data_IF_477281720829
#
_entry.id   IF_477281720829
#
_cell.length_a   1.000
_cell.length_b   1.000
_cell.length_c   1.000
_cell.angle_alpha   90.00
_cell.angle_beta   90.00
_cell.angle_gamma   90.00
#
_symmetry.space_group_name_H-M   'P 1'
#
loop_
_entity.id
_entity.type
_entity.pdbx_description
1 polymer ?
#
# COMPACT_ATOMS: atom_id res chain seq x y z
N UNK A 1 -8.77 -12.98 15.82
CA UNK A 1 -9.25 -12.84 14.59
C UNK A 1 -9.15 -11.80 14.10
N UNK A 2 -9.11 -11.47 12.96
CA UNK A 2 -8.59 -10.86 11.76
C UNK A 2 -10.25 -10.58 11.09
N UNK A 3 -10.78 -9.19 11.07
CA UNK A 3 -11.67 -8.56 10.33
C UNK A 3 -11.08 -7.68 9.49
N UNK A 4 -11.31 -8.02 7.95
CA UNK A 4 -10.65 -7.23 6.92
C UNK A 4 -11.12 -7.73 5.92
N UNK A 5 -10.87 -7.49 4.42
CA UNK A 5 -10.90 -7.96 3.19
C UNK A 5 -9.77 -9.56 3.00
N UNK A 6 -10.87 -10.30 2.71
CA UNK A 6 -10.19 -11.94 2.08
C UNK A 6 -8.95 -11.64 2.16
N UNK A 7 -7.80 -12.18 2.63
CA UNK A 7 -6.01 -12.05 2.21
C UNK A 7 -6.05 -12.86 1.08
N UNK A 8 -6.86 -13.57 0.40
CA UNK A 8 -6.91 -13.76 -1.09
C UNK A 8 -7.36 -13.19 -1.68
N UNK A 9 -7.57 -12.07 -1.78
CA UNK A 9 -8.55 -10.95 -2.61
C UNK A 9 -7.23 -9.86 -3.01
N UNK A 10 -7.37 -9.91 -4.58
CA UNK A 10 -6.29 -8.10 -4.71
C UNK A 10 -6.47 -7.00 -4.50
N UNK A 11 -5.76 -7.01 -3.30
CA UNK A 11 -6.40 -5.49 -2.84
C UNK A 11 -5.05 -4.96 -1.94
N UNK A 12 -4.54 -3.89 -1.68
CA UNK A 12 -4.11 -3.12 -0.65
C UNK A 12 -4.16 -3.86 0.76
N UNK A 13 -5.37 -3.91 1.19
CA UNK A 13 -5.57 -4.20 2.75
C UNK A 13 -5.53 -5.91 2.25
N UNK A 14 -5.60 -6.52 1.90
CA UNK A 14 -5.78 -7.96 1.71
C UNK A 14 -4.29 -8.56 1.66
N UNK A 15 -3.53 -7.36 0.95
CA UNK A 15 -1.86 -7.59 0.55
C UNK A 15 -1.64 -7.64 2.16
N UNK A 16 -1.67 -6.72 2.52
CA UNK A 16 -1.08 -6.64 3.93
C UNK A 16 -1.49 -7.47 5.01
N UNK A 17 -2.55 -7.82 5.10
CA UNK A 17 -3.25 -8.65 5.94
C UNK A 17 -2.62 -10.44 5.79
N UNK A 18 -2.23 -10.84 4.56
CA UNK A 18 -1.77 -12.02 4.43
C UNK A 18 -0.37 -12.02 4.58
N UNK A 19 0.45 -10.34 4.41
CA UNK A 19 1.89 -10.68 5.31
C UNK A 19 1.84 -10.56 6.74
N UNK A 20 1.02 -9.85 7.19
CA UNK A 20 0.83 -9.97 8.44
C UNK A 20 0.52 -11.59 9.14
N UNK A 21 -0.22 -12.27 8.57
CA UNK A 21 -0.97 -13.51 8.78
C UNK A 21 0.45 -14.78 8.36
N UNK A 22 0.88 -14.85 7.39
CA UNK A 22 1.70 -15.30 6.78
C UNK A 22 3.30 -15.49 7.34
N UNK A 23 3.83 -14.00 8.21
CA UNK A 23 4.90 -13.58 8.85
C UNK A 23 5.13 -13.88 10.43
N UNK A 24 3.45 -13.95 10.81
CA UNK A 24 3.27 -14.37 12.62
C UNK A 24 2.28 -15.41 12.35
N UNK A 25 1.97 -16.41 11.65
CA UNK A 25 1.66 -17.62 11.64
C UNK A 25 1.85 -18.96 12.46
N UNK A 26 3.37 -18.50 12.57
CA UNK A 26 4.08 -19.13 13.74
C UNK A 26 4.48 -19.25 15.30
N UNK A 27 3.38 -17.78 15.31
CA UNK A 27 2.98 -17.38 17.05
C UNK A 27 1.78 -17.43 16.66
N UNK A 28 0.98 -17.40 16.04
CA UNK A 28 -0.92 -16.99 16.12
C UNK A 28 -1.52 -17.96 15.42
N UNK A 29 -2.78 -18.47 15.86
CA UNK A 29 -3.43 -19.33 15.34
C UNK A 29 -4.91 -18.25 14.58
N UNK A 30 -4.67 -18.14 13.15
CA UNK A 30 -5.46 -17.10 12.38
C UNK A 30 -6.83 -17.21 11.61
N UNK A 31 -7.75 -16.67 12.58
CA UNK A 31 -9.44 -16.72 12.31
C UNK A 31 -9.45 -15.33 11.19
N UNK A 32 -9.59 -15.34 9.78
CA UNK A 32 -10.22 -14.07 9.13
C UNK A 32 -11.12 -14.27 8.93
N UNK A 33 -12.02 -13.23 9.26
CA UNK A 33 -13.55 -12.81 8.34
C UNK A 33 -13.53 -11.89 7.26
N UNK A 34 -13.27 -12.80 6.20
CA UNK A 34 -12.98 -12.12 4.82
C UNK A 34 -13.80 -11.72 4.36
N UNK A 35 -13.75 -10.53 4.05
CA UNK A 35 -14.69 -9.69 3.54
C UNK A 35 -14.26 -8.98 2.18
N UNK A 36 -15.58 -9.35 1.08
CA UNK A 36 -15.79 -8.63 -0.05
C UNK A 36 -16.69 -7.96 -0.68
N UNK A 37 -17.10 -7.03 -1.20
CA UNK A 37 -18.66 -6.50 -1.64
C UNK A 37 -19.54 -7.25 -1.91
N UNK A 38 -19.35 -8.24 -2.95
CA UNK A 38 -20.22 -9.82 -3.02
C UNK A 38 -19.42 -10.83 -3.17
N UNK A 39 -18.77 -11.55 -2.00
CA UNK A 39 -17.95 -12.40 -1.93
C UNK A 39 -18.76 -13.73 -2.60
N UNK A 40 -17.97 -14.26 -3.69
CA UNK A 40 -18.32 -15.76 -4.24
C UNK A 40 -18.61 -16.93 -3.29
N UNK A 41 -17.78 -16.68 -2.62
CA UNK A 41 -17.99 -17.70 -1.41
C UNK A 41 -18.43 -17.69 0.12
N UNK A 42 -19.28 -16.51 -0.15
CA UNK A 42 -19.75 -16.12 1.21
C UNK A 42 -20.87 -16.97 1.57
N UNK A 43 -20.71 -17.02 3.22
CA UNK A 43 -21.25 -18.36 4.06
C UNK A 43 -20.66 -19.73 4.39
N UNK A 44 -19.20 -19.71 3.72
CA UNK A 44 -18.21 -20.66 3.63
C UNK A 44 -17.52 -20.53 4.97
N UNK A 45 -16.78 -21.86 5.45
CA UNK A 45 -15.40 -21.65 6.07
C UNK A 45 -14.34 -22.90 5.19
N UNK A 46 -13.15 -21.94 5.33
CA UNK A 46 -12.14 -22.43 4.39
C UNK A 46 -10.94 -22.57 5.39
N UNK A 47 -10.35 -23.62 5.08
CA UNK A 47 -8.96 -23.96 5.86
C UNK A 47 -7.74 -23.84 4.73
N UNK A 48 -7.17 -22.99 5.22
CA UNK A 48 -5.70 -22.28 3.95
C UNK A 48 -4.52 -22.62 5.20
N UNK A 49 -4.70 -23.50 5.69
CA UNK A 49 -2.73 -23.73 6.64
C UNK A 49 -2.01 -24.27 6.15
N UNK A 50 -2.37 -25.31 4.80
CA UNK A 50 -1.76 -26.01 3.97
C UNK A 50 -0.78 -24.87 3.02
N UNK A 51 -1.42 -23.91 2.50
CA UNK A 51 -1.40 -23.04 1.47
C UNK A 51 -0.30 -21.95 2.45
N UNK A 52 -0.50 -21.64 3.22
CA UNK A 52 0.17 -20.52 4.17
C UNK A 52 1.33 -21.16 4.89
N UNK A 53 1.25 -22.55 5.16
CA UNK A 53 2.96 -23.28 5.64
C UNK A 53 3.77 -23.09 4.44
N UNK A 54 3.64 -23.22 3.08
CA UNK A 54 4.07 -23.35 1.89
C UNK A 54 4.45 -22.44 1.94
N UNK A 55 3.73 -21.11 2.01
CA UNK A 55 4.28 -19.58 1.55
C UNK A 55 5.48 -19.29 2.98
N UNK A 56 4.58 -19.75 3.83
CA UNK A 56 6.08 -18.96 5.06
C UNK A 56 7.07 -19.85 5.38
N UNK A 57 7.47 -20.99 4.45
CA UNK A 57 7.81 -22.08 4.78
C UNK A 57 8.05 -22.77 6.63
N UNK A 58 6.98 -22.42 7.20
CA UNK A 58 6.82 -23.20 8.20
C UNK A 58 5.52 -24.68 8.30
N UNK A 59 5.91 -25.35 9.57
CA UNK A 59 4.88 -26.32 9.86
C UNK A 59 3.44 -26.11 10.62
N UNK A 60 2.31 -26.71 10.57
CA UNK A 60 1.57 -26.49 11.86
C UNK A 60 0.95 -25.45 11.99
N UNK A 61 0.79 -24.35 11.16
CA UNK A 61 -0.09 -22.89 11.15
C UNK A 61 -1.32 -23.54 10.91
N UNK A 62 -1.88 -22.96 11.97
CA UNK A 62 -3.65 -22.93 11.50
C UNK A 62 -3.97 -21.83 11.16
N UNK A 63 -4.60 -21.06 9.90
CA UNK A 63 -5.20 -20.11 9.51
C UNK A 63 -6.67 -20.55 8.44
N UNK A 64 -7.48 -20.11 9.24
CA UNK A 64 -9.38 -20.17 9.03
C UNK A 64 -9.44 -19.06 7.88
N UNK A 65 -10.73 -18.85 7.24
CA UNK A 65 -11.23 -17.83 6.38
C UNK A 65 -12.68 -18.36 6.45
N UNK A 66 -13.27 -17.43 7.27
CA UNK A 66 -15.22 -17.29 6.97
C UNK A 66 -15.28 -15.81 6.00
N UNK A 67 -15.68 -16.62 4.74
CA UNK A 67 -15.75 -15.68 3.97
C UNK A 67 -17.41 -15.08 4.45
N UNK A 68 -17.42 -13.54 3.79
CA UNK A 68 -18.64 -12.73 4.22
C UNK A 68 -18.37 -11.33 2.99
N UNK A 69 -19.79 -11.32 3.21
CA UNK A 69 -20.42 -9.75 2.26
C UNK A 69 -19.64 -8.96 3.22
N UNK A 70 -19.51 -8.13 2.15
CA UNK A 70 -18.62 -6.66 3.33
C UNK A 70 -17.60 -7.01 4.09
N UNK A 71 -17.86 -6.91 5.55
CA UNK A 71 -17.30 -6.96 6.63
C UNK A 71 -17.66 -7.91 7.23
N UNK A 72 -19.04 -8.44 7.24
CA UNK A 72 -20.10 -9.23 8.05
C UNK A 72 -20.54 -8.50 8.61
N UNK A 73 -22.22 -9.24 9.19
CA UNK A 73 -23.59 -8.26 10.21
C UNK A 73 -22.60 -8.81 11.36
N UNK A 74 -23.08 -8.16 12.98
CA UNK A 74 -23.25 -8.20 14.17
C UNK A 74 -23.43 -9.41 14.26
N UNK A 75 -24.30 -10.33 13.89
CA UNK A 75 -24.57 -11.80 13.98
C UNK A 75 -23.71 -12.79 13.72
N UNK A 76 -23.48 -12.72 12.57
CA UNK A 76 -22.33 -13.79 11.80
C UNK A 76 -21.19 -13.40 12.73
N UNK A 77 -20.37 -12.13 13.37
CA UNK A 77 -19.02 -11.54 13.65
C UNK A 77 -19.51 -12.57 15.40
N UNK A 78 -20.54 -12.28 16.05
CA UNK A 78 -20.93 -12.94 16.92
C UNK A 78 -20.79 -14.55 16.76
N UNK A 79 -21.34 -14.63 16.23
CA UNK A 79 -21.48 -16.75 15.57
C UNK A 79 -20.10 -17.11 15.22
N UNK A 80 -19.63 -16.25 14.67
CA UNK A 80 -17.61 -16.82 14.32
C UNK A 80 -17.04 -16.64 15.26
N UNK A 81 -17.25 -15.72 16.28
CA UNK A 81 -16.61 -15.55 17.76
C UNK A 81 -16.83 -16.05 18.67
N UNK A 82 -18.07 -17.18 19.02
CA UNK A 82 -18.79 -17.55 20.01
C UNK A 82 -18.39 -19.32 19.50
N UNK A 83 -17.55 -19.14 18.45
CA UNK A 83 -17.64 -20.76 17.78
C UNK A 83 -15.57 -20.70 18.18
N UNK A 84 -15.12 -19.64 17.44
CA UNK A 84 -13.41 -19.96 17.29
C UNK A 84 -12.76 -19.67 18.59
N UNK A 85 -14.13 -18.57 19.73
CA UNK A 85 -13.37 -18.01 20.99
C UNK A 85 -11.93 -17.12 20.97
N UNK A 86 -11.35 -16.31 19.98
CA UNK A 86 -10.46 -15.71 19.92
C UNK A 86 -10.12 -14.65 20.98
N UNK A 87 -8.56 -14.72 21.29
CA UNK A 87 -7.97 -14.14 22.29
C UNK A 87 -7.95 -12.65 21.96
N UNK A 88 -7.94 -11.77 20.26
CA UNK A 88 -8.11 -10.97 20.47
C UNK A 88 -8.66 -10.52 19.05
N UNK A 89 -9.51 -9.53 19.02
CA UNK A 89 -9.76 -9.03 17.63
C UNK A 89 -8.85 -8.00 17.07
N UNK A 90 -8.72 -8.12 15.56
CA UNK A 90 -8.02 -7.12 14.73
C UNK A 90 -8.33 -6.76 13.51
N UNK A 91 -8.79 -5.33 13.32
CA UNK A 91 -9.58 -4.49 12.48
C UNK A 91 -8.15 -3.59 11.30
N UNK A 92 -8.71 -4.06 10.13
CA UNK A 92 -7.59 -3.84 8.94
C UNK A 92 -8.78 -2.68 7.73
N UNK A 93 -8.54 -1.35 7.76
CA UNK A 93 -9.32 -0.63 6.67
C UNK A 93 -9.84 0.69 7.18
N UNK A 94 -10.92 0.97 6.68
CA UNK A 94 -11.50 2.45 7.38
C UNK A 94 -12.47 1.86 8.53
N UNK A 95 -12.35 2.94 9.64
CA UNK A 95 -13.13 2.19 10.33
C UNK A 95 -14.58 2.50 10.84
N UNK A 96 -15.13 3.47 9.57
CA UNK A 96 -16.82 3.42 9.38
C UNK A 96 -17.16 1.88 8.86
N UNK A 97 -16.69 1.25 8.15
CA UNK A 97 -17.08 -0.47 7.88
C UNK A 97 -17.54 -1.18 8.96
N UNK A 98 -16.54 -0.90 10.24
CA UNK A 98 -17.11 -1.66 11.22
C UNK A 98 -17.63 -0.85 12.78
N UNK A 99 -18.66 -0.36 11.98
CA UNK A 99 -19.94 0.18 13.02
C UNK A 99 -20.52 -0.53 13.83
N UNK A 100 -20.80 -1.79 13.03
CA UNK A 100 -22.11 -2.90 13.70
C UNK A 100 -20.72 -3.42 15.09
N UNK A 101 -19.10 -3.68 14.52
CA UNK A 101 -18.59 -4.12 15.57
C UNK A 101 -18.49 -3.40 16.96
N UNK A 102 -18.32 -1.95 16.61
CA UNK A 102 -18.15 -0.91 17.83
C UNK A 102 -19.21 -0.44 18.42
N UNK A 103 -20.19 -0.65 17.57
CA UNK A 103 -21.44 -0.78 18.79
C UNK A 103 -21.57 -2.27 19.81
N UNK A 104 -20.83 -3.04 19.77
CA UNK A 104 -20.80 -4.29 20.28
C UNK A 104 -19.60 -4.21 20.94
N UNK A 105 -18.72 -2.99 21.34
CA UNK A 105 -17.23 -2.89 21.55
C UNK A 105 -17.41 -3.54 23.47
N UNK A 106 -18.40 -2.86 24.53
CA UNK A 106 -18.69 -2.87 25.46
C UNK A 106 -18.78 -4.53 26.00
N UNK A 107 -19.29 -5.65 24.97
CA UNK A 107 -19.15 -6.85 25.30
C UNK A 107 -18.34 -7.42 24.60
N UNK A 108 -17.68 -7.19 23.36
CA UNK A 108 -16.30 -7.94 22.87
C UNK A 108 -15.45 -7.46 23.64
N UNK A 109 -14.77 -6.58 24.08
CA UNK A 109 -13.56 -6.06 25.17
C UNK A 109 -13.91 -6.82 26.71
N UNK A 110 -15.01 -7.41 26.97
CA UNK A 110 -14.68 -7.93 28.01
C UNK A 110 -14.53 -9.67 27.91
N UNK A 111 -13.88 -10.05 26.81
CA UNK A 111 -13.96 -11.40 25.99
C UNK A 111 -12.39 -11.38 25.75
N UNK A 112 -12.04 -10.43 24.21
CA UNK A 112 -10.89 -10.38 24.05
C UNK A 112 -10.90 -8.60 23.64
N UNK A 113 -9.51 -8.23 24.13
CA UNK A 113 -9.20 -6.70 22.94
C UNK A 113 -9.42 -6.69 22.38
N UNK A 114 -9.56 -5.29 21.75
CA UNK A 114 -9.90 -4.99 20.23
C UNK A 114 -8.47 -4.28 19.77
N UNK A 115 -7.89 -4.31 18.77
CA UNK A 115 -6.78 -4.01 18.04
C UNK A 115 -7.12 -3.46 16.80
N UNK A 116 -6.40 -2.38 16.37
CA UNK A 116 -7.19 -1.60 14.63
C UNK A 116 -5.81 -0.78 14.26
N UNK A 117 -5.24 -1.78 13.59
CA UNK A 117 -4.37 -1.42 12.20
C UNK A 117 -5.29 -0.45 11.59
N UNK A 118 -4.57 1.02 11.81
CA UNK A 118 -5.52 2.61 11.26
C UNK A 118 -4.73 2.73 10.45
N UNK A 119 -4.96 2.61 9.28
CA UNK A 119 -4.52 3.25 6.93
C UNK A 119 -4.64 4.69 6.73
N UNK A 120 -5.34 5.72 8.45
CA UNK A 120 -5.44 7.04 8.04
C UNK A 120 -4.36 7.80 7.44
N UNK A 121 -4.47 8.64 6.50
CA UNK A 121 -3.18 9.64 5.57
C UNK A 121 -3.61 10.28 5.53
N UNK A 122 -4.65 11.41 5.93
CA UNK A 122 -4.89 12.77 6.03
C UNK A 122 -5.00 13.51 6.81
N UNK A 123 -5.15 15.27 6.69
CA UNK A 123 -5.29 16.11 7.43
C UNK A 123 -6.60 16.80 6.89
N UNK A 124 -7.26 17.13 8.01
CA UNK A 124 -6.88 17.57 9.42
C UNK A 124 -7.18 16.65 10.20
N UNK A 125 -7.04 16.00 11.57
CA UNK A 125 -6.90 14.56 12.17
C UNK A 125 -8.55 14.48 11.88
N UNK A 126 -9.27 13.42 11.48
CA UNK A 126 -9.87 12.96 11.75
C UNK A 126 -11.26 12.59 13.35
N UNK A 127 -11.09 13.92 13.59
CA UNK A 127 -12.02 13.51 15.14
C UNK A 127 -13.51 13.18 15.27
N UNK A 128 -14.02 12.83 14.28
CA UNK A 128 -15.17 11.84 13.77
C UNK A 128 -14.74 10.74 13.93
N UNK A 129 -13.70 10.08 13.82
CA UNK A 129 -13.68 8.79 14.10
C UNK A 129 -13.26 8.51 15.69
N UNK A 130 -13.49 9.26 16.26
CA UNK A 130 -12.48 9.66 17.87
C UNK A 130 -13.70 8.07 18.70
N UNK A 131 -14.70 8.15 18.51
CA UNK A 131 -15.95 6.95 18.79
C UNK A 131 -15.17 5.48 18.28
N UNK A 132 -15.01 5.27 17.45
CA UNK A 132 -14.13 4.06 17.21
C UNK A 132 -12.38 3.90 17.28
N UNK A 133 -12.14 4.74 17.79
CA UNK A 133 -10.36 5.13 18.21
C UNK A 133 -10.34 4.60 19.68
N UNK A 134 -11.89 5.24 20.36
CA UNK A 134 -12.16 5.08 22.03
C UNK A 134 -12.11 3.80 22.41
N UNK A 135 -12.85 2.85 21.47
CA UNK A 135 -13.38 0.95 21.43
C UNK A 135 -12.22 0.37 20.87
N UNK A 136 -10.93 1.16 21.00
CA UNK A 136 -9.86 0.15 21.03
C UNK A 136 -8.85 -0.18 21.95
N UNK A 137 -8.37 -1.39 22.45
CA UNK A 137 -6.94 -1.21 23.38
C UNK A 137 -5.69 -1.12 22.49
N UNK A 138 -5.64 -1.15 21.49
CA UNK A 138 -4.50 -1.37 20.62
C UNK A 138 -4.38 -0.36 19.36
N UNK A 139 -3.88 1.05 19.29
CA UNK A 139 -3.87 1.61 18.31
C UNK A 139 -2.63 1.64 17.16
N UNK A 140 -2.62 0.81 16.17
CA UNK A 140 -1.44 0.51 15.56
C UNK A 140 -1.56 1.84 14.31
N UNK A 141 -0.68 2.59 14.13
CA UNK A 141 -0.57 2.97 12.76
C UNK A 141 0.58 2.60 11.46
N UNK A 142 0.12 2.80 10.42
CA UNK A 142 1.05 2.15 9.36
C UNK A 142 1.95 2.93 9.14
N UNK A 143 2.00 4.01 9.05
CA UNK A 143 3.05 5.56 9.23
C UNK A 143 3.19 6.33 10.66
N UNK A 144 4.00 6.51 11.21
CA UNK A 144 4.08 7.51 11.55
C UNK A 144 3.37 8.88 11.55
N UNK A 145 2.87 9.54 10.65
CA UNK A 145 1.75 10.37 10.56
C UNK A 145 0.66 9.27 11.12
N UNK A 146 -0.07 8.48 10.58
CA UNK A 146 -0.96 7.97 11.29
C UNK A 146 -0.81 7.68 12.73
N UNK A 147 0.17 7.29 13.18
CA UNK A 147 -0.03 7.51 14.94
C UNK A 147 0.21 8.69 15.44
N UNK A 148 0.48 9.48 14.73
CA UNK A 148 -0.10 10.94 15.25
C UNK A 148 -1.02 11.51 15.32
N UNK A 149 -1.68 10.94 14.25
CA UNK A 149 -2.89 11.46 13.79
C UNK A 149 -3.77 10.86 15.14
N UNK A 150 -3.82 9.46 15.48
CA UNK A 150 -4.48 8.36 16.80
C UNK A 150 -4.32 9.76 17.52
N UNK A 151 -3.18 9.95 18.12
CA UNK A 151 -2.62 10.53 19.14
C UNK A 151 -3.52 12.11 19.47
N UNK A 152 -3.33 12.86 18.08
CA UNK A 152 -4.10 14.15 17.87
C UNK A 152 -5.32 13.84 17.98
N UNK A 153 -6.46 12.73 17.63
CA UNK A 153 -7.83 12.60 17.85
C UNK A 153 -8.31 12.14 19.06
N UNK A 154 -7.76 11.16 19.85
CA UNK A 154 -7.75 10.83 20.99
C UNK A 154 -7.31 11.98 22.35
N UNK A 155 -6.39 13.06 22.10
CA UNK A 155 -5.59 13.93 22.90
C UNK A 155 -6.26 14.22 24.12
N UNK A 156 -7.61 14.19 23.70
CA UNK A 156 -8.68 14.67 25.30
C UNK A 156 -9.26 13.89 25.68
N UNK A 157 -8.58 12.38 26.18
CA UNK A 157 -9.38 11.43 25.80
C UNK A 157 -8.85 10.57 26.83
N UNK A 158 -9.08 9.52 27.99
CA UNK A 158 -8.36 9.08 28.69
C UNK A 158 -7.53 8.01 27.99
N UNK A 159 -6.15 7.89 27.96
CA UNK A 159 -5.23 7.01 26.98
C UNK A 159 -4.70 5.96 28.38
N UNK A 160 -5.13 6.02 29.26
CA UNK A 160 -3.73 5.19 30.49
C UNK A 160 -3.76 3.54 30.18
N UNK A 161 -5.03 3.27 29.66
CA UNK A 161 -4.96 1.75 29.21
C UNK A 161 -4.69 1.63 27.65
N UNK A 162 -4.72 2.50 27.25
CA UNK A 162 -4.72 2.54 25.52
C UNK A 162 -2.96 2.50 25.06
N UNK A 163 -2.92 1.21 24.03
CA UNK A 163 -0.94 1.16 23.79
C UNK A 163 -1.26 1.71 22.10
N UNK A 164 -0.45 2.88 22.00
CA UNK A 164 -0.24 3.03 20.16
C UNK A 164 1.26 2.79 20.05
N UNK A 165 0.96 2.46 19.04
CA UNK A 165 1.96 1.10 18.37
C UNK A 165 2.35 2.09 16.38
N UNK A 166 3.76 2.33 16.24
CA UNK A 166 4.03 2.07 14.63
C UNK A 166 4.03 0.49 14.32
N UNK A 167 3.24 0.55 13.13
CA UNK A 167 3.48 -0.86 12.39
C UNK A 167 3.20 -0.69 11.06
N UNK A 168 4.72 -0.49 10.54
CA UNK A 168 5.24 -0.32 9.10
C UNK A 168 4.69 -1.51 7.89
N UNK A 169 4.07 -1.06 6.95
CA UNK A 169 3.89 -1.85 6.21
C UNK A 169 5.24 -2.66 5.86
N UNK A 170 5.43 -4.38 5.41
CA UNK A 170 6.03 -4.83 4.84
C UNK A 170 5.80 -6.01 3.98
N UNK A 171 7.56 -6.16 2.87
CA UNK A 171 6.53 -7.14 1.95
C UNK A 171 7.66 -7.90 1.38
N UNK A 172 7.16 -9.31 0.94
CA UNK A 172 7.75 -10.03 0.69
C UNK A 172 9.29 -10.08 -0.18
N UNK A 173 10.18 -10.27 0.38
CA UNK A 173 11.50 -10.12 -0.11
C UNK A 173 11.68 -10.94 -1.38
N UNK A 174 10.93 -12.53 -1.59
CA UNK A 174 11.33 -13.35 -2.70
C UNK A 174 10.48 -13.18 -3.50
N UNK A 175 9.09 -12.54 -3.75
CA UNK A 175 8.46 -11.37 -4.41
C UNK A 175 8.70 -10.54 -5.40
N UNK A 176 9.87 -9.76 -3.98
CA UNK A 176 10.50 -8.26 -5.12
C UNK A 176 11.90 -8.51 -4.64
N UNK A 177 12.77 -8.45 -5.42
CA UNK A 177 14.38 -8.34 -5.50
C UNK A 177 15.10 -7.78 -6.88
N UNK A 178 15.90 -7.49 -6.47
CA UNK A 178 16.97 -7.01 -7.77
C UNK A 178 17.14 -8.06 -8.28
N UNK A 179 16.88 -8.06 -9.60
CA UNK A 179 17.79 -9.20 -10.52
C UNK A 179 18.96 -8.95 -10.75
N UNK A 180 19.64 -10.46 -10.56
CA UNK A 180 21.16 -10.59 -11.42
C UNK A 180 21.47 -9.45 -13.04
N UNK A 181 22.33 -9.78 -12.61
CA UNK A 181 22.74 -9.43 -14.56
C UNK A 181 22.36 -10.81 -15.38
N UNK A 182 22.86 -11.84 -15.02
CA UNK A 182 22.02 -12.96 -15.52
C UNK A 182 21.00 -13.33 -15.92
N UNK A 183 20.17 -13.22 -14.77
CA UNK A 183 18.73 -13.21 -14.93
C UNK A 183 18.27 -11.96 -15.92
N UNK A 184 18.59 -10.86 -16.21
CA UNK A 184 18.45 -9.85 -16.88
C UNK A 184 18.66 -10.23 -18.06
N UNK A 185 19.62 -10.51 -18.43
CA UNK A 185 20.14 -11.46 -19.77
C UNK A 185 19.75 -12.85 -20.69
N UNK A 186 18.42 -13.23 -19.75
CA UNK A 186 17.87 -14.12 -20.03
C UNK A 186 16.43 -14.24 -21.40
N UNK A 187 16.99 -14.20 -21.90
CA UNK A 187 15.62 -14.60 -23.41
C UNK A 187 14.55 -14.13 -22.38
N UNK A 188 14.13 -14.61 -21.83
CA UNK A 188 12.45 -14.52 -21.26
C UNK A 188 11.89 -13.13 -20.87
N UNK A 189 13.45 -12.32 -19.98
CA UNK A 189 13.26 -10.85 -19.74
C UNK A 189 13.46 -10.03 -20.81
N UNK A 190 14.64 -10.70 -21.60
CA UNK A 190 14.55 -9.61 -22.92
C UNK A 190 13.31 -9.55 -23.66
N UNK A 191 12.59 -10.67 -24.20
CA UNK A 191 11.37 -10.40 -24.75
C UNK A 191 10.08 -10.13 -23.91
N UNK A 192 10.31 -10.35 -22.78
CA UNK A 192 9.33 -9.11 -21.94
C UNK A 192 9.76 -7.77 -21.94
N UNK A 193 10.61 -7.25 -21.29
CA UNK A 193 11.04 -6.00 -22.16
C UNK A 193 10.69 -5.44 -22.99
N UNK A 194 11.56 -6.35 -24.42
CA UNK A 194 10.74 -5.72 -26.01
C UNK A 194 9.20 -5.86 -26.37
N UNK A 195 8.62 -6.81 -25.42
CA UNK A 195 6.98 -6.55 -25.10
C UNK A 195 6.40 -5.35 -24.50
N UNK A 196 7.05 -4.75 -23.24
CA UNK A 196 6.92 -3.89 -22.69
C UNK A 196 6.99 -2.31 -23.17
N UNK A 197 8.16 -2.68 -23.59
CA UNK A 197 8.51 -0.91 -23.59
C UNK A 197 9.37 -0.99 -25.29
N UNK A 198 8.64 -1.89 -26.29
CA UNK A 198 8.64 -1.52 -27.70
C UNK A 198 9.84 -1.86 -28.24
N UNK A 199 11.03 -1.48 -27.31
CA UNK A 199 11.98 -1.92 -28.05
C UNK A 199 13.08 -2.67 -26.66
N UNK A 200 14.45 -2.38 -26.77
CA UNK A 200 15.60 -3.00 -25.76
C UNK A 200 16.68 -2.27 -26.05
N UNK A 201 16.75 -1.18 -26.77
CA UNK A 201 17.22 -0.25 -26.82
C UNK A 201 16.61 0.97 -25.91
N UNK A 202 16.88 1.01 -25.01
CA UNK A 202 16.11 1.81 -24.10
C UNK A 202 17.24 2.82 -22.80
N UNK A 203 17.09 4.07 -22.77
CA UNK A 203 18.76 4.55 -22.14
C UNK A 203 17.66 4.86 -20.52
N UNK A 204 16.83 5.05 -20.81
CA UNK A 204 15.76 5.39 -18.99
C UNK A 204 14.26 4.93 -19.44
N UNK A 205 13.95 4.11 -18.32
CA UNK A 205 12.66 3.87 -17.38
C UNK A 205 11.97 4.83 -16.72
N UNK A 206 10.77 5.71 -16.19
CA UNK A 206 10.17 6.12 -15.34
C UNK A 206 9.16 5.56 -15.01
N UNK A 207 9.01 4.63 -13.77
CA UNK A 207 7.90 3.54 -13.67
C UNK A 207 7.01 4.08 -12.77
N UNK A 208 5.35 3.98 -13.14
CA UNK A 208 4.74 4.65 -12.17
C UNK A 208 3.58 3.17 -12.05
N UNK A 209 3.22 3.04 -10.73
CA UNK A 209 2.30 1.80 -10.61
C UNK A 209 1.20 1.87 -9.60
N UNK A 210 -0.20 1.97 -9.92
CA UNK A 210 -0.89 2.36 -9.13
C UNK A 210 -2.59 2.64 -9.50
N UNK A 211 -3.24 2.61 -9.54
CA UNK A 211 -4.79 2.12 -10.06
C UNK A 211 -5.24 3.90 -9.93
N UNK A 212 -6.11 4.05 -11.39
CA UNK A 212 -6.30 5.08 -12.13
C UNK A 212 -7.72 5.82 -11.11
N UNK A 213 -6.97 6.71 -10.27
CA UNK A 213 -7.50 7.60 -9.11
C UNK A 213 -7.04 8.83 -8.83
N UNK A 214 -8.11 9.99 -8.85
CA UNK A 214 -7.50 11.46 -8.84
C UNK A 214 -6.72 11.75 -8.23
N UNK A 215 -6.55 10.92 -6.82
CA UNK A 215 -5.82 11.94 -5.98
C UNK A 215 -4.18 11.13 -5.92
N UNK A 216 -4.24 10.60 -7.23
CA UNK A 216 -2.56 9.82 -7.81
C UNK A 216 -1.97 11.08 -8.37
N UNK A 217 -3.15 11.51 -9.15
CA UNK A 217 -2.55 13.27 -10.03
C UNK A 217 -1.28 11.93 -11.23
N UNK A 218 -1.87 11.15 -11.78
CA UNK A 218 -1.25 10.54 -13.41
C UNK A 218 -1.03 11.71 -14.29
N UNK A 219 -2.03 12.68 -14.68
CA UNK A 219 -1.87 13.55 -15.55
C UNK A 219 -0.55 14.78 -15.06
N UNK A 220 -0.24 14.43 -13.56
CA UNK A 220 0.72 16.07 -13.50
C UNK A 220 2.04 14.57 -13.74
N UNK A 221 2.08 13.14 -13.47
CA UNK A 221 3.38 12.37 -13.52
C UNK A 221 3.49 12.65 -15.05
N UNK A 222 2.56 12.57 -16.31
CA UNK A 222 2.78 12.83 -17.35
C UNK A 222 3.46 13.74 -17.94
N UNK A 223 2.56 15.22 -17.53
CA UNK A 223 3.12 16.24 -17.73
C UNK A 223 4.90 16.29 -17.24
N UNK A 224 5.06 16.40 -15.67
CA UNK A 224 6.34 15.85 -15.89
C UNK A 224 7.32 15.34 -16.77
N UNK A 225 6.80 14.42 -17.01
CA UNK A 225 7.65 13.46 -18.00
C UNK A 225 7.46 13.85 -19.48
N UNK A 226 6.84 14.68 -19.85
CA UNK A 226 6.69 15.33 -20.95
C UNK A 226 7.72 16.35 -21.05
N UNK A 227 7.76 17.20 -19.60
CA UNK A 227 9.10 18.04 -19.56
C UNK A 227 10.37 18.14 -19.34
N UNK A 228 10.66 16.95 -19.07
CA UNK A 228 11.46 15.81 -19.45
C UNK A 228 12.40 15.66 -20.59
N UNK A 229 11.33 15.49 -20.85
CA UNK A 229 11.71 14.71 -22.77
C UNK A 229 12.06 16.29 -22.94
N UNK A 230 10.95 17.03 -22.86
CA UNK A 230 11.85 18.38 -23.69
C UNK A 230 12.73 19.17 -23.63
N UNK A 231 13.57 19.09 -22.17
CA UNK A 231 14.48 18.85 -21.92
C UNK A 231 15.85 18.54 -22.28
N UNK A 232 15.71 17.27 -23.28
CA UNK A 232 16.79 16.49 -23.63
C UNK A 232 16.96 16.56 -25.39
N UNK A 233 17.98 16.20 -25.44
CA UNK A 233 18.33 16.19 -27.34
C UNK A 233 17.15 15.30 -27.78
N UNK A 234 16.32 15.24 -28.83
CA UNK A 234 15.09 14.52 -28.88
C UNK A 234 16.00 13.14 -29.27
N UNK A 235 16.83 12.74 -29.86
CA UNK A 235 17.49 11.20 -29.63
C UNK A 235 17.72 10.48 -28.73
N UNK A 236 17.69 11.29 -27.23
CA UNK A 236 17.81 10.88 -26.47
C UNK A 236 16.41 11.11 -25.08
N UNK A 237 15.93 11.10 -26.18
CA UNK A 237 14.41 11.60 -25.12
C UNK A 237 13.33 11.01 -25.91
N UNK A 238 13.47 10.34 -27.00
CA UNK A 238 13.05 8.55 -27.71
C UNK A 238 13.59 7.43 -27.56
N UNK A 239 14.47 7.86 -26.38
CA UNK A 239 15.44 6.40 -25.75
C UNK A 239 14.38 6.31 -24.30
N UNK A 240 13.87 7.15 -23.90
CA UNK A 240 12.97 7.20 -22.57
C UNK A 240 12.02 6.85 -22.63
N UNK A 241 11.20 6.11 -21.61
CA UNK A 241 10.22 5.61 -21.58
C UNK A 241 9.12 5.84 -19.99
N UNK A 242 7.90 6.35 -20.09
CA UNK A 242 7.51 6.70 -19.16
C UNK A 242 6.64 5.25 -19.19
N UNK A 243 6.38 4.22 -18.40
CA UNK A 243 5.89 3.03 -18.37
C UNK A 243 4.91 3.19 -17.13
N UNK A 244 3.23 3.27 -17.25
CA UNK A 244 2.17 3.40 -16.57
C UNK A 244 1.53 1.92 -16.41
N UNK A 245 1.78 1.25 -15.16
CA UNK A 245 1.23 0.23 -14.73
C UNK A 245 -0.26 0.73 -13.96
N UNK A 246 -1.44 0.68 -14.87
CA UNK A 246 -2.45 1.35 -14.43
C UNK A 246 -3.78 1.46 -15.41
N UNK A 247 -4.97 1.23 -15.19
CA UNK A 247 -6.33 1.09 -15.84
C UNK A 247 -6.10 2.59 -16.80
N UNK A 248 -6.59 2.52 -18.06
CA UNK A 248 -6.83 3.48 -18.82
C UNK A 248 -8.31 4.45 -18.70
N UNK A 249 -9.19 4.41 -18.25
CA UNK A 249 -9.96 5.00 -17.95
C UNK A 249 -10.55 4.37 -16.31
N UNK A 250 -10.76 5.18 -15.27
CA UNK A 250 -11.84 4.63 -14.72
C UNK A 250 -12.84 6.01 -14.42
N UNK A 251 -14.20 5.13 -13.51
CA UNK A 251 -14.82 6.06 -12.90
C UNK A 251 -14.56 7.23 -12.28
N UNK A 252 -13.43 6.66 -11.20
CA UNK A 252 -12.76 7.77 -10.30
C UNK A 252 -11.82 8.07 -10.61
N UNK A 253 -11.36 8.07 -12.07
CA UNK A 253 -9.52 8.75 -12.41
C UNK A 253 -10.09 9.69 -13.78
N UNK A 254 -8.96 9.38 -14.47
CA UNK A 254 -9.11 10.23 -15.41
C UNK A 254 -9.11 9.74 -17.46
N UNK A 255 -9.09 10.12 -17.77
CA UNK A 255 -8.86 9.26 -19.53
C UNK A 255 -7.73 9.79 -19.91
N UNK A 256 -6.62 8.82 -18.83
CA UNK A 256 -5.43 8.47 -19.74
C UNK A 256 -4.72 8.60 -21.19
N UNK A 257 -5.74 7.94 -21.83
CA UNK A 257 -5.64 7.72 -23.41
C UNK A 257 -5.33 9.77 -24.01
N UNK A 258 -6.42 9.82 -23.79
CA UNK A 258 -6.79 11.85 -23.85
C UNK A 258 -5.44 12.72 -23.79
N UNK A 259 -5.35 12.16 -22.64
CA UNK A 259 -4.11 12.95 -21.83
C UNK A 259 -2.73 12.90 -22.23
N UNK A 260 -2.73 11.27 -22.63
CA UNK A 260 -1.45 10.75 -23.52
C UNK A 260 -1.18 11.55 -24.76
N UNK A 261 -2.39 11.44 -25.57
CA UNK A 261 -2.78 12.38 -27.07
C UNK A 261 -2.11 13.92 -27.19
N UNK A 262 -2.68 14.56 -25.99
CA UNK A 262 -2.54 15.94 -25.80
C UNK A 262 -1.18 16.07 -25.55
N UNK A 263 -0.86 15.52 -24.41
CA UNK A 263 0.84 15.95 -24.25
C UNK A 263 2.02 15.20 -25.06
N UNK A 264 1.40 14.24 -25.48
CA UNK A 264 2.48 13.13 -26.29
C UNK A 264 2.83 13.75 -27.90
N UNK A 265 1.59 13.38 -28.05
CA UNK A 265 1.13 13.68 -29.59
C UNK A 265 1.59 12.54 -30.62
N UNK A 266 1.85 12.97 -31.81
CA UNK A 266 2.85 11.93 -32.60
C UNK A 266 4.34 12.50 -32.18
N UNK A 267 4.75 13.24 -31.61
CA UNK A 267 6.51 13.44 -31.52
C UNK A 267 6.89 12.56 -30.34
N UNK A 268 5.47 11.89 -29.30
CA UNK A 268 6.65 11.20 -28.06
C UNK A 268 5.53 10.29 -27.70
N UNK A 269 5.00 9.16 -29.25
CA UNK A 269 3.92 8.49 -28.62
C UNK A 269 4.38 7.46 -28.37
N UNK A 270 5.62 7.20 -28.61
CA UNK A 270 6.67 6.29 -28.21
C UNK A 270 7.10 5.88 -26.73
N UNK A 271 7.15 7.01 -26.48
CA UNK A 271 7.74 7.22 -25.30
C UNK A 271 6.79 7.41 -24.14
N UNK A 272 5.38 6.89 -24.19
CA UNK A 272 4.61 6.47 -23.07
C UNK A 272 4.09 5.04 -23.71
N UNK A 273 4.02 4.63 -22.43
CA UNK A 273 3.44 2.88 -22.17
C UNK A 273 2.57 2.57 -21.44
N UNK A 274 1.57 1.87 -21.60
CA UNK A 274 0.47 1.38 -20.80
C UNK A 274 0.88 0.09 -20.38
N UNK A 275 0.65 -0.32 -19.31
CA UNK A 275 0.85 -1.41 -19.14
C UNK A 275 -1.03 -1.92 -18.21
N UNK A 276 -1.74 -2.11 -18.95
CA UNK A 276 -3.20 -2.17 -18.29
C UNK A 276 -3.57 -3.69 -18.37
N UNK A 277 -3.09 -4.63 -18.57
CA UNK A 277 -3.34 -6.09 -18.31
C UNK A 277 -2.50 -6.23 -17.00
N UNK A 278 -3.76 -7.62 -16.13
CA UNK A 278 -3.23 -7.90 -15.16
C UNK A 278 -1.59 -8.99 -15.34
N UNK A 279 -0.53 -8.67 -14.53
CA UNK A 279 0.09 -9.42 -15.00
C UNK A 279 0.50 -10.26 -13.55
N UNK A 280 1.31 -11.34 -13.85
CA UNK A 280 2.07 -12.33 -12.47
C UNK A 280 2.51 -11.72 -11.37
N UNK A 281 2.72 -12.30 -10.24
CA UNK A 281 4.04 -11.78 -9.51
C UNK A 281 5.76 -11.41 -10.13
N UNK A 282 5.79 -12.28 -10.74
CA UNK A 282 6.74 -12.48 -11.34
C UNK A 282 6.67 -11.78 -12.78
N UNK A 283 5.73 -11.22 -12.93
CA UNK A 283 6.08 -10.05 -14.25
C UNK A 283 6.02 -8.72 -13.94
N UNK A 284 5.48 -8.82 -12.35
CA UNK A 284 5.19 -7.26 -11.64
C UNK A 284 6.56 -6.99 -11.32
N UNK A 285 7.50 -8.03 -11.02
CA UNK A 285 8.59 -7.95 -10.37
C UNK A 285 9.73 -7.38 -11.46
N UNK A 286 9.26 -7.91 -12.84
CA UNK A 286 10.22 -7.53 -13.49
C UNK A 286 10.10 -6.25 -14.19
N UNK A 287 8.76 -5.49 -14.38
CA UNK A 287 8.33 -4.16 -14.29
C UNK A 287 8.92 -3.20 -13.35
N UNK A 288 9.30 -3.84 -12.20
CA UNK A 288 10.33 -3.07 -11.32
C UNK A 288 11.79 -3.07 -11.65
N UNK A 289 11.79 -4.41 -12.27
CA UNK A 289 13.77 -4.62 -12.44
C UNK A 289 14.07 -3.64 -14.24
N UNK A 290 12.87 -2.59 -15.06
CA UNK A 290 13.05 -2.93 -16.39
C UNK A 290 13.22 -0.70 -15.57
N UNK A 291 12.58 -0.82 -14.17
CA UNK A 291 12.45 1.25 -13.96
C UNK A 291 13.97 1.24 -13.14
N UNK A 292 14.23 2.73 -13.56
CA UNK A 292 15.23 3.13 -13.35
C UNK A 292 15.06 4.19 -11.84
N UNK A 293 14.14 4.50 -11.96
CA UNK A 293 13.06 5.34 -10.98
C UNK A 293 11.59 5.22 -10.89
N UNK A 294 11.03 5.01 -9.88
CA UNK A 294 9.86 4.55 -9.59
C UNK A 294 9.44 6.46 -9.47
N UNK A 295 7.84 6.42 -9.68
CA UNK A 295 7.39 7.57 -9.52
C UNK A 295 6.00 7.32 -8.90
N UNK A 296 5.47 8.42 -7.62
CA UNK A 296 4.36 8.42 -6.82
C UNK A 296 3.77 9.62 -6.18
N UNK A 297 3.14 10.47 -7.32
CA UNK A 297 3.10 11.86 -7.22
C UNK A 297 1.82 11.91 -6.71
N UNK A 298 1.29 11.31 -5.46
CA UNK A 298 -0.31 10.99 -4.89
C UNK A 298 0.06 12.54 -4.02
N UNK A 299 -1.54 13.06 -3.80
CA UNK A 299 -1.79 14.26 -2.94
C UNK A 299 -2.10 13.34 -1.33
N UNK A 300 -2.43 12.07 -1.48
CA UNK A 300 -2.31 11.60 0.20
C UNK A 300 -1.90 10.08 -0.17
N UNK A 301 -1.16 9.64 0.97
CA UNK A 301 -1.31 7.92 0.99
C UNK A 301 -0.81 7.57 2.14
N UNK A 302 -1.76 6.32 2.61
CA UNK A 302 -1.19 5.57 3.68
C UNK A 302 0.45 4.96 4.04
N UNK A 303 0.21 4.46 3.05
CA UNK A 303 1.84 4.00 2.92
C UNK A 303 2.58 3.94 1.60
N UNK A 304 1.99 3.48 0.86
CA UNK A 304 2.49 3.73 -1.00
C UNK A 304 3.15 2.11 -1.12
N UNK A 305 2.55 0.78 -0.93
CA UNK A 305 2.96 -0.03 -1.10
C UNK A 305 3.70 -0.95 -2.45
N UNK A 306 3.68 0.37 -3.23
CA UNK A 306 4.35 0.12 -4.91
C UNK A 306 5.50 1.11 -4.68
N UNK A 307 5.77 1.70 -3.47
CA UNK A 307 7.66 2.36 -3.20
C UNK A 307 8.44 1.22 -2.75
N UNK A 308 7.42 0.50 -1.69
CA UNK A 308 7.89 -0.84 -1.23
C UNK A 308 8.83 -1.49 -2.06
N UNK A 309 7.89 -2.19 -2.96
CA UNK A 309 8.27 -2.84 -3.82
C UNK A 309 9.29 -2.24 -4.81
N UNK A 310 9.04 -1.06 -5.31
CA UNK A 310 10.23 -0.37 -6.20
C UNK A 310 11.54 -0.81 -5.20
N UNK A 311 11.99 -0.26 -3.99
CA UNK A 311 13.22 -0.66 -3.37
C UNK A 311 13.47 -1.65 -2.92
N UNK A 312 12.34 -2.74 -2.66
CA UNK A 312 12.59 -3.95 -2.21
C UNK A 312 13.67 -4.64 -3.91
N UNK A 313 13.38 -3.91 -4.95
CA UNK A 313 14.21 -4.31 -6.34
C UNK A 313 15.24 -3.29 -6.14
N UNK A 314 15.80 -2.58 -5.44
CA UNK A 314 16.61 -1.47 -5.52
C UNK A 314 16.33 -0.19 -6.28
N UNK A 315 15.09 -0.37 -6.89
CA UNK A 315 14.71 1.13 -8.02
C UNK A 315 14.83 2.18 -7.07
N UNK A 316 15.21 3.57 -7.18
CA UNK A 316 14.81 4.56 -6.28
C UNK A 316 13.35 5.25 -6.63
N UNK A 317 13.03 6.10 -5.47
CA UNK A 317 12.00 6.50 -5.59
C UNK A 317 11.74 7.99 -5.85
N UNK A 318 10.57 8.45 -6.91
CA UNK A 318 10.47 10.20 -6.77
C UNK A 318 8.98 10.18 -5.84
N UNK A 319 8.25 10.41 -4.96
CA UNK A 319 7.59 10.46 -4.50
C UNK A 319 7.08 11.84 -3.53
N UNK A 320 5.93 12.51 -3.31
CA UNK A 320 5.58 13.63 -2.59
C UNK A 320 5.83 13.04 -1.33
N UNK A 321 5.97 14.10 -0.49
CA UNK A 321 6.09 14.33 0.91
C UNK A 321 5.30 13.84 1.92
N UNK A 322 4.19 12.93 1.88
CA UNK A 322 3.09 12.85 2.89
C UNK A 322 2.60 11.16 3.04
N UNK A 323 2.09 10.95 4.42
CA UNK A 323 1.42 9.73 4.40
C UNK A 323 3.18 8.85 5.04
N UNK A 324 3.10 7.68 4.79
CA UNK A 324 3.71 7.02 5.38
C UNK A 324 5.33 6.67 4.07
N UNK A 325 4.86 7.40 2.71
CA UNK A 325 5.98 7.52 1.97
C UNK A 325 7.54 8.42 2.57
N UNK A 326 6.89 9.43 3.19
CA UNK A 326 7.66 10.28 3.94
C UNK A 326 8.65 9.48 5.02
N UNK A 327 8.31 7.99 5.37
CA UNK A 327 8.74 7.01 6.27
C UNK A 327 9.72 6.39 5.13
N UNK A 328 9.22 6.04 4.30
CA UNK A 328 9.89 5.48 3.22
C UNK A 328 11.32 5.82 2.79
N UNK A 329 10.88 7.25 2.76
CA UNK A 329 11.96 8.50 2.05
C UNK A 329 13.37 8.71 3.40
N UNK A 330 12.45 8.05 4.57
CA UNK A 330 13.83 7.79 6.08
C UNK A 330 14.46 9.39 6.01
N UNK A 331 13.47 10.86 6.19
CA UNK A 331 13.68 12.04 7.01
C UNK A 331 14.22 12.09 8.41
N UNK A 332 14.97 12.59 8.46
CA UNK A 332 16.16 12.70 9.14
C UNK A 332 16.13 14.43 9.89
N UNK A 333 16.32 14.82 11.39
CA UNK A 333 16.79 16.17 11.75
C UNK A 333 18.20 16.13 11.55
N UNK A 334 18.34 17.08 11.85
CA UNK A 334 19.98 17.63 12.00
C UNK A 334 20.56 16.74 13.06
N UNK A 335 20.42 16.17 13.67
CA UNK A 335 21.31 15.58 14.51
C UNK A 335 20.94 13.75 13.69
N UNK A 336 20.63 13.47 12.64
CA UNK A 336 20.07 12.14 12.08
C UNK A 336 19.32 11.24 12.99
N UNK A 337 18.69 12.15 13.94
CA UNK A 337 17.47 11.46 14.24
C UNK A 337 16.40 11.38 13.16
N UNK A 338 15.39 9.90 12.79
CA UNK A 338 14.77 9.57 12.65
C UNK A 338 13.42 10.62 12.71
N UNK A 339 12.74 11.11 11.48
CA UNK A 339 11.78 12.94 11.94
C UNK A 339 10.34 11.83 12.55
N UNK A 340 9.93 12.45 13.64
CA UNK A 340 8.88 11.74 14.31
C UNK A 340 7.79 12.94 14.31
N UNK A 341 6.63 13.00 13.78
CA UNK A 341 5.49 14.12 13.68
C UNK A 341 4.91 13.87 14.76
N UNK A 342 4.42 15.27 15.27
CA UNK A 342 3.94 15.75 16.95
C UNK A 342 3.20 16.65 16.34
N UNK A 343 2.27 17.24 17.46
CA UNK A 343 1.08 18.30 17.66
C UNK A 343 1.66 19.36 16.98
N UNK A 344 3.12 20.19 16.96
CA UNK A 344 4.03 21.29 16.15
C UNK A 344 4.23 20.84 14.91
N UNK A 345 4.55 19.90 14.35
CA UNK A 345 4.95 19.07 13.23
C UNK A 345 4.19 18.35 12.95
N UNK A 346 3.02 17.97 12.60
CA UNK A 346 1.90 16.89 12.27
C UNK A 346 2.90 15.86 11.19
N UNK A 347 3.23 16.45 10.18
CA UNK A 347 3.36 16.10 8.59
C UNK A 347 4.83 16.80 8.38
N UNK A 348 5.88 16.11 7.56
CA UNK A 348 7.04 16.84 6.71
C UNK A 348 6.65 17.82 5.14
N UNK A 349 5.06 17.18 4.60
CA UNK A 349 4.80 17.75 3.30
C UNK A 349 4.77 19.52 2.89
N UNK A 350 5.43 20.19 4.42
CA UNK A 350 6.06 21.32 3.85
C UNK A 350 7.29 21.70 3.43
N UNK A 351 8.03 20.58 3.96
CA UNK A 351 9.75 20.41 3.46
C UNK A 351 10.74 20.99 5.15
N UNK A 352 9.57 20.73 6.62
CA UNK A 352 10.41 20.51 7.66
C UNK A 352 12.07 20.33 7.47
N UNK A 353 11.90 18.88 7.45
CA UNK A 353 13.42 17.95 6.90
C UNK A 353 13.56 18.23 5.90
N UNK A 354 15.10 18.20 5.26
CA UNK A 354 15.45 18.02 4.23
C UNK A 354 16.35 17.05 3.85
N UNK A 355 16.88 16.70 5.11
CA UNK A 355 17.28 15.37 5.35
C UNK A 355 16.96 14.36 4.58
N UNK A 356 17.68 13.08 3.93
CA UNK A 356 16.97 11.45 3.83
C UNK A 356 17.35 10.88 3.07
N UNK A 357 17.04 9.53 2.98
CA UNK A 357 17.95 8.34 2.14
C UNK A 357 18.36 8.76 0.53
N UNK A 358 19.71 8.38 0.25
CA UNK A 358 20.11 8.51 -1.05
C UNK A 358 19.10 8.08 -2.46
N UNK A 359 18.12 7.29 -1.95
CA UNK A 359 17.62 6.26 -2.88
C UNK A 359 15.95 7.13 -2.92
N UNK A 360 15.59 8.75 -2.83
CA UNK A 360 14.58 9.02 -2.60
C UNK A 360 14.72 10.61 -3.28
N UNK A 361 13.91 10.80 -4.16
CA UNK A 361 13.63 12.16 -4.65
C UNK A 361 12.38 12.79 -4.09
N UNK A 362 12.29 13.64 -2.97
CA UNK A 362 10.85 14.11 -2.45
C UNK A 362 10.31 15.48 -3.33
N UNK A 363 9.35 15.25 -3.53
CA UNK A 363 8.47 16.11 -4.40
C UNK A 363 7.74 17.11 -3.25
N UNK A 364 8.03 18.21 -2.51
CA UNK A 364 6.96 19.07 -1.94
C UNK A 364 6.09 19.60 -2.18
N UNK A 365 4.75 19.58 -1.96
CA UNK A 365 3.66 19.98 -2.15
C UNK A 365 3.83 22.01 -2.08
N UNK A 366 3.34 22.46 -3.40
CA UNK A 366 3.39 24.30 -2.94
C UNK A 366 2.41 24.46 -2.63
#
# INVERSE_FOLDING_TARGET
MLICDDIRVHSGVATVAKEIVCGTAHHFNWVNVGGAIKHPEAGKRLDISVSTNEQSNIEDSSVLIYAVHNYGTAQEINNIFQLEKPDAIMLITDPRYFQHIFNMEDQLRKLAPITYLNIWDDYPAPRYNQPYYEACDLLMGISKQTVNINKLVLKDCDNSKRVFKYIPHGLNEKEFYPMSTTERSDVGFKTFQKSVLGSNDIDFTLFFNSRNIRRKAIPDTMMAFRSFLDSLPREKALKCRLLLHTELVTDHGTDLGKVAEYLFGEDYEECIVFSHKKVSRKELNYLYNLADCQILLTSNEGWGLTLTEAMLTGTPIIANTTGGMQDQMRFVDSKGKWFEPDADIPSNHRGTFKEHGEWAFPVYPT
#
